data_IF_766058084319
#
_entry.id   IF_766058084319
#
_cell.length_a   1.000
_cell.length_b   1.000
_cell.length_c   1.000
_cell.angle_alpha   90.00
_cell.angle_beta   90.00
_cell.angle_gamma   90.00
#
_symmetry.space_group_name_H-M   'P 1'
#
loop_
_entity.id
_entity.type
_entity.pdbx_description
1 polymer ?
#
# COMPACT_ATOMS: atom_id res chain seq x y z
N UNK A 1 -29.44 -32.47 16.64
CA UNK A 1 -29.17 -30.61 16.87
C UNK A 1 -28.35 -30.13 16.83
N UNK A 2 -27.83 -30.07 15.81
CA UNK A 2 -26.41 -29.23 15.46
C UNK A 2 -26.36 -28.00 15.61
N UNK A 3 -26.25 -27.40 16.71
CA UNK A 3 -25.56 -25.56 17.15
C UNK A 3 -24.65 -25.51 16.61
N UNK A 4 -24.99 -24.80 15.19
CA UNK A 4 -23.14 -24.53 14.91
C UNK A 4 -23.05 -23.02 15.46
N UNK A 5 -22.17 -23.20 16.29
CA UNK A 5 -21.03 -22.26 16.88
C UNK A 5 -20.67 -20.69 15.57
N UNK A 6 -21.11 -19.96 15.95
CA UNK A 6 -20.62 -18.94 14.83
C UNK A 6 -19.30 -18.61 15.80
N UNK A 7 -18.29 -18.51 14.84
CA UNK A 7 -16.90 -18.11 14.99
C UNK A 7 -17.40 -16.40 14.85
N UNK A 8 -17.53 -15.72 15.66
CA UNK A 8 -16.91 -14.68 15.80
C UNK A 8 -15.23 -14.37 14.63
N UNK A 9 -15.90 -13.29 13.58
CA UNK A 9 -14.81 -13.22 12.45
C UNK A 9 -14.40 -11.82 13.52
N UNK A 10 -13.28 -12.23 14.49
CA UNK A 10 -12.03 -11.25 14.72
C UNK A 10 -11.65 -10.53 13.63
N UNK A 11 -11.86 -8.90 14.18
CA UNK A 11 -11.61 -7.89 13.23
C UNK A 11 -10.06 -8.38 13.16
N UNK A 12 -9.67 -8.27 11.79
CA UNK A 12 -8.41 -8.74 11.11
C UNK A 12 -7.34 -7.96 11.75
N UNK A 13 -7.69 -6.47 12.22
CA UNK A 13 -6.71 -5.12 12.51
C UNK A 13 -7.32 -5.45 14.23
N UNK A 14 -6.10 -5.20 15.45
CA UNK A 14 -6.62 -5.05 16.42
C UNK A 14 -6.78 -3.86 16.46
N UNK A 15 -7.65 -3.46 17.15
CA UNK A 15 -7.61 -1.81 17.80
C UNK A 15 -5.62 -1.67 17.94
N UNK A 16 -5.73 0.28 17.64
CA UNK A 16 -4.35 0.48 18.19
C UNK A 16 -3.91 -0.25 19.44
N UNK A 17 -2.81 -0.99 19.41
CA UNK A 17 -2.16 -1.71 20.55
C UNK A 17 -2.24 -0.52 21.70
N UNK A 18 -2.27 -0.59 23.34
CA UNK A 18 -2.89 0.06 24.15
C UNK A 18 -1.41 0.07 25.04
N UNK A 19 -0.26 -0.17 24.36
CA UNK A 19 1.21 -0.49 25.23
C UNK A 19 2.19 -0.25 23.78
N UNK A 20 3.06 1.14 23.70
CA UNK A 20 4.07 1.91 23.12
C UNK A 20 5.22 0.64 22.56
N UNK A 21 5.67 -0.22 23.47
CA UNK A 21 6.68 -1.07 23.71
C UNK A 21 6.55 -2.38 23.17
N UNK A 22 5.37 -2.80 22.71
CA UNK A 22 5.60 -4.23 21.80
C UNK A 22 5.12 -4.41 20.88
N UNK A 23 5.81 -4.72 19.63
CA UNK A 23 5.29 -4.50 18.15
C UNK A 23 4.25 -5.53 18.12
N UNK A 24 3.05 -5.09 17.49
CA UNK A 24 2.42 -5.87 16.98
C UNK A 24 2.46 -6.29 15.80
N UNK A 25 2.34 -7.29 15.66
CA UNK A 25 2.82 -8.16 14.31
C UNK A 25 1.72 -9.10 13.64
N UNK A 26 1.14 -8.58 12.56
CA UNK A 26 -0.10 -9.82 12.21
C UNK A 26 0.41 -10.33 10.54
N UNK A 27 0.41 -11.54 10.65
CA UNK A 27 0.83 -11.99 9.20
C UNK A 27 -0.74 -12.37 8.39
N UNK A 28 -0.35 -11.72 7.39
CA UNK A 28 -1.63 -11.74 6.52
C UNK A 28 -1.44 -12.46 5.24
N UNK A 29 -2.22 -13.66 5.11
CA UNK A 29 -2.14 -14.45 4.08
C UNK A 29 -3.34 -14.22 3.36
N UNK A 30 -2.88 -14.13 1.76
CA UNK A 30 -4.17 -13.81 0.33
C UNK A 30 -3.98 -15.44 0.10
N UNK A 31 -5.25 -16.26 0.23
CA UNK A 31 -5.62 -17.37 -0.54
C UNK A 31 -7.16 -16.76 -1.93
N UNK A 32 -6.61 -17.99 -2.77
CA UNK A 32 -8.00 -17.73 -3.79
C UNK A 32 -9.44 -18.03 -3.04
N UNK A 33 -9.60 -18.44 -1.53
CA UNK A 33 -10.74 -19.04 -1.41
C UNK A 33 -11.39 -17.89 0.12
N UNK A 34 -10.89 -17.93 0.82
CA UNK A 34 -10.97 -17.73 2.14
C UNK A 34 -10.33 -16.00 2.62
N UNK A 35 -9.50 -15.85 2.09
CA UNK A 35 -8.18 -14.58 2.68
C UNK A 35 -8.44 -13.89 1.44
N UNK A 36 -9.26 -13.88 0.50
CA UNK A 36 -8.64 -13.44 -1.06
C UNK A 36 -8.72 -11.25 -0.82
N UNK A 37 -9.14 -10.95 0.56
CA UNK A 37 -8.93 -9.33 0.80
C UNK A 37 -8.46 -9.00 2.02
N UNK A 38 -7.65 -9.73 2.78
CA UNK A 38 -7.39 -9.40 3.49
C UNK A 38 -5.75 -8.40 3.71
N UNK A 39 -5.40 -8.86 2.72
CA UNK A 39 -4.60 -7.77 2.59
C UNK A 39 -5.07 -6.22 2.13
N UNK A 40 -5.64 -6.57 1.48
CA UNK A 40 -6.35 -5.14 0.67
C UNK A 40 -7.06 -4.39 1.53
N UNK A 41 -7.94 -5.48 2.65
CA UNK A 41 -8.65 -4.54 3.73
C UNK A 41 -7.67 -4.27 4.83
N UNK A 42 -6.30 -4.72 5.22
CA UNK A 42 -4.99 -4.09 6.20
C UNK A 42 -4.84 -2.59 5.72
N UNK A 43 -4.99 -2.59 4.22
CA UNK A 43 -4.28 -1.30 3.57
C UNK A 43 -5.88 -0.41 3.42
N UNK A 44 -6.64 -0.84 3.34
CA UNK A 44 -7.96 0.45 3.26
C UNK A 44 -8.70 0.54 5.36
N UNK A 45 -8.16 -0.39 5.69
CA UNK A 45 -7.76 0.14 7.27
C UNK A 45 -7.01 1.07 7.80
N UNK A 46 -5.38 0.94 7.16
CA UNK A 46 -4.93 1.71 7.53
C UNK A 46 -5.02 3.22 7.05
N UNK A 47 -4.88 3.15 5.78
CA UNK A 47 -5.41 4.26 4.95
C UNK A 47 -6.54 5.42 5.58
N UNK A 48 -7.69 4.69 5.79
CA UNK A 48 -8.51 5.29 6.20
C UNK A 48 -8.07 5.94 7.62
N UNK A 49 -7.58 5.65 8.46
CA UNK A 49 -6.97 5.98 9.70
C UNK A 49 -5.74 6.56 9.88
N UNK A 50 -5.51 6.84 8.60
CA UNK A 50 -4.23 8.40 8.44
C UNK A 50 -4.66 9.44 9.12
N UNK A 51 -3.52 10.35 9.53
CA UNK A 51 -3.84 11.54 9.94
C UNK A 51 -2.31 12.19 9.50
N UNK A 52 -1.72 11.26 9.06
CA UNK A 52 -0.55 12.69 8.65
C UNK A 52 0.41 12.41 6.97
N UNK A 53 0.30 10.88 7.18
CA UNK A 53 1.49 10.33 6.23
C UNK A 53 1.28 9.28 5.30
N UNK A 54 0.92 8.75 4.25
CA UNK A 54 1.08 7.62 3.74
C UNK A 54 1.86 7.52 2.93
N UNK A 55 2.89 6.62 2.55
CA UNK A 55 4.58 6.08 1.34
C UNK A 55 3.57 4.84 1.33
N UNK A 56 3.59 4.75 -0.43
CA UNK A 56 3.20 3.26 -0.75
C UNK A 56 4.64 3.15 -1.87
N UNK A 57 5.07 1.99 -1.62
CA UNK A 57 6.31 1.37 -2.77
C UNK A 57 5.73 0.24 -3.16
N UNK A 58 5.48 0.48 -4.60
CA UNK A 58 4.96 -0.87 -4.98
C UNK A 58 5.27 -0.91 -6.77
N UNK A 59 6.29 -2.07 -7.28
CA UNK A 59 6.17 -2.32 -7.91
C UNK A 59 5.42 -2.82 -9.50
N UNK A 60 3.88 -3.02 -8.86
CA UNK A 60 2.74 -2.82 -9.96
C UNK A 60 1.86 -2.44 -9.47
N UNK A 61 1.17 -1.53 -9.70
CA UNK A 61 0.20 -0.52 -8.95
C UNK A 61 -1.12 -0.33 -9.86
N UNK A 62 -2.00 -1.09 -9.91
CA UNK A 62 -3.18 -1.01 -10.65
C UNK A 62 -4.60 -1.52 -9.50
N UNK A 63 -4.84 -0.31 -8.71
CA UNK A 63 -5.52 -0.55 -7.09
C UNK A 63 -6.59 -0.90 -7.63
N UNK A 64 -7.78 -1.51 -6.96
CA UNK A 64 -9.27 -1.49 -7.56
C UNK A 64 -10.09 -0.27 -7.28
N UNK A 65 -11.02 0.09 -7.86
CA UNK A 65 -11.88 0.90 -7.31
C UNK A 65 -12.16 1.34 -6.00
N UNK A 66 -11.95 0.60 -5.07
CA UNK A 66 -12.20 1.20 -3.56
C UNK A 66 -11.16 1.40 -2.90
N UNK A 67 -9.35 0.75 -3.28
CA UNK A 67 -8.22 1.30 -2.95
C UNK A 67 -7.96 2.44 -3.39
N UNK A 68 -8.16 3.10 -4.70
CA UNK A 68 -8.40 4.43 -5.63
C UNK A 68 -8.91 5.06 -4.84
N UNK A 69 -9.85 5.26 -4.54
CA UNK A 69 -10.93 5.91 -4.23
C UNK A 69 -10.79 6.20 -2.31
N UNK A 70 -9.93 5.68 -1.39
CA UNK A 70 -9.12 5.45 -0.32
C UNK A 70 -8.39 6.90 -0.63
N UNK A 71 -7.32 6.24 -1.21
CA UNK A 71 -6.13 7.17 -1.31
C UNK A 71 -6.73 8.48 -1.86
N UNK A 72 -7.38 8.83 -2.86
CA UNK A 72 -8.01 9.72 -3.19
C UNK A 72 -8.49 10.76 -1.85
N UNK A 73 -9.55 10.18 -1.19
CA UNK A 73 -9.98 10.44 -0.09
C UNK A 73 -8.85 10.95 0.84
N UNK A 74 -8.35 10.15 1.04
CA UNK A 74 -7.07 10.80 2.21
C UNK A 74 -6.52 11.70 1.80
N UNK A 75 -6.15 11.82 0.30
CA UNK A 75 -5.24 13.61 0.19
C UNK A 75 -6.35 14.29 -0.27
N UNK A 76 -7.85 14.12 -0.05
CA UNK A 76 -8.71 15.63 0.26
C UNK A 76 -9.18 15.59 1.39
N UNK A 77 -8.73 15.03 2.50
CA UNK A 77 -8.21 15.06 3.99
C UNK A 77 -7.42 15.98 4.26
N UNK A 78 -6.40 15.92 3.76
CA UNK A 78 -5.00 16.97 3.60
C UNK A 78 -4.01 15.91 4.07
N UNK A 79 -4.42 14.64 4.14
CA UNK A 79 -3.08 13.48 4.19
C UNK A 79 -1.93 13.54 3.01
N UNK A 80 -0.66 13.80 3.61
CA UNK A 80 0.13 13.37 2.65
C UNK A 80 0.18 12.27 1.89
N UNK A 81 -0.10 12.07 1.03
CA UNK A 81 -0.09 10.59 0.16
C UNK A 81 1.32 10.57 -0.86
N UNK A 82 1.97 10.02 -0.79
CA UNK A 82 3.33 9.46 -1.52
C UNK A 82 3.09 8.29 -2.33
N UNK A 83 3.32 7.73 -3.59
CA UNK A 83 3.20 6.89 -4.24
C UNK A 83 5.24 6.93 -4.46
N UNK A 84 5.64 5.71 -4.89
CA UNK A 84 6.98 5.25 -5.39
C UNK A 84 6.77 3.69 -6.17
N UNK A 85 6.58 3.64 -7.68
CA UNK A 85 6.53 3.37 -8.34
C UNK A 85 7.44 3.04 -9.52
N UNK A 86 7.29 1.80 -10.32
CA UNK A 86 8.22 1.50 -11.27
C UNK A 86 8.33 2.31 -12.53
N UNK A 87 9.58 2.79 -12.55
CA UNK A 87 9.49 3.43 -13.78
C UNK A 87 10.33 2.99 -14.61
N UNK A 88 10.99 2.17 -15.05
CA UNK A 88 11.73 1.13 -15.79
C UNK A 88 10.25 -0.18 -16.58
N UNK A 89 10.49 0.27 -17.93
CA UNK A 89 8.70 -0.65 -18.11
C UNK A 89 9.74 -2.28 -18.09
N UNK A 90 9.04 -3.15 -17.37
CA UNK A 90 9.51 -4.53 -17.49
C UNK A 90 8.15 -5.03 -18.81
N UNK A 91 6.84 -4.82 -18.19
CA UNK A 91 5.69 -5.20 -18.94
C UNK A 91 4.82 -4.47 -19.28
N UNK A 92 4.89 -4.14 -20.76
CA UNK A 92 4.14 -2.92 -20.96
C UNK A 92 3.15 -2.51 -20.69
N UNK A 93 1.88 -2.81 -20.78
CA UNK A 93 0.15 -3.20 -20.54
C UNK A 93 0.30 -3.18 -18.95
N UNK A 94 0.79 -3.39 -17.90
CA UNK A 94 1.06 -2.81 -16.40
C UNK A 94 1.26 -1.78 -16.57
N UNK A 95 2.45 -1.36 -17.43
CA UNK A 95 3.05 0.15 -17.24
C UNK A 95 1.54 1.23 -17.72
N UNK A 96 1.38 0.95 -19.18
CA UNK A 96 0.19 1.71 -19.76
C UNK A 96 -0.74 1.68 -18.62
N UNK A 97 -1.06 0.83 -18.21
CA UNK A 97 -2.27 0.84 -17.54
C UNK A 97 -2.22 1.73 -16.01
N UNK A 98 -0.86 1.68 -15.38
CA UNK A 98 -0.51 2.61 -14.46
C UNK A 98 -0.67 3.89 -14.76
N UNK A 99 -0.13 4.26 -15.50
CA UNK A 99 0.43 5.54 -15.89
C UNK A 99 -1.28 6.02 -16.61
N UNK A 100 -2.35 5.40 -16.71
CA UNK A 100 -3.44 5.61 -17.03
C UNK A 100 -4.45 6.23 -16.29
N UNK A 101 -3.82 5.91 -14.68
CA UNK A 101 -4.13 6.36 -13.70
C UNK A 101 -3.51 7.85 -13.16
N UNK A 102 -2.64 8.17 -13.58
CA UNK A 102 -1.52 9.36 -12.97
C UNK A 102 -2.50 10.32 -12.98
N UNK A 103 -2.98 11.17 -14.04
CA UNK A 103 -4.12 12.64 -14.11
C UNK A 103 -5.05 12.86 -13.13
N UNK A 104 -5.73 10.98 -12.56
CA UNK A 104 -6.53 11.61 -11.29
C UNK A 104 -5.84 11.14 -10.06
N UNK A 105 -4.96 10.63 -10.23
CA UNK A 105 -4.35 10.80 -8.73
C UNK A 105 -3.36 12.20 -8.94
N UNK A 106 -2.73 12.82 -9.53
CA UNK A 106 -1.90 13.68 -9.13
C UNK A 106 -3.19 15.27 -9.21
N UNK A 107 -4.07 15.04 -10.09
CA UNK A 107 -5.35 15.88 -9.67
C UNK A 107 -5.88 15.70 -8.20
N UNK A 108 -5.71 14.34 -7.39
CA UNK A 108 -6.07 14.78 -6.15
C UNK A 108 -5.38 15.35 -5.16
N UNK A 109 -4.15 15.53 -5.41
CA UNK A 109 -2.61 16.27 -4.97
C UNK A 109 -2.04 15.19 -4.42
N UNK A 110 -1.88 14.20 -5.08
CA UNK A 110 -1.13 12.65 -4.48
C UNK A 110 0.38 13.19 -5.13
N UNK A 111 1.21 12.10 -4.90
CA UNK A 111 3.12 12.91 -5.29
C UNK A 111 3.25 11.43 -5.90
N UNK A 112 3.85 11.42 -7.00
CA UNK A 112 4.22 9.83 -7.55
C UNK A 112 5.56 10.30 -8.21
N UNK A 113 6.30 9.16 -7.46
CA UNK A 113 7.99 9.19 -8.09
C UNK A 113 7.71 7.68 -8.75
N UNK A 114 8.62 8.03 -9.66
CA UNK A 114 9.13 6.84 -10.37
C UNK A 114 10.89 6.15 -9.97
N UNK A 115 10.78 5.29 -9.54
CA UNK A 115 12.25 5.06 -9.41
C UNK A 115 12.89 3.99 -10.83
N UNK A 116 14.41 4.85 -11.06
CA UNK A 116 15.01 4.54 -11.96
C UNK A 116 16.20 4.19 -11.96
N UNK A 117 16.92 3.85 -10.28
CA UNK A 117 17.77 2.97 -10.74
C UNK A 117 18.14 1.90 -11.18
N UNK A 118 16.94 0.64 -10.63
CA UNK A 118 16.72 -0.60 -11.26
C UNK A 118 15.54 -0.74 -11.48
N UNK A 119 14.81 -1.84 -11.26
CA UNK A 119 13.88 -2.56 -11.06
C UNK A 119 13.40 -2.44 -9.76
N UNK A 120 12.37 -2.05 -9.27
CA UNK A 120 11.62 -1.67 -8.58
C UNK A 120 11.04 -2.92 -7.95
N UNK A 121 11.28 -4.05 -6.60
CA UNK A 121 10.27 -5.17 -6.30
C UNK A 121 10.06 -5.04 -4.94
N UNK A 122 9.75 -4.10 -4.48
CA UNK A 122 9.47 -3.66 -3.64
C UNK A 122 7.64 -3.42 -3.14
N UNK A 123 7.40 -4.02 -2.54
CA UNK A 123 5.93 -4.04 -1.81
C UNK A 123 5.36 -3.92 -0.57
N UNK A 124 5.67 -2.69 0.09
CA UNK A 124 5.67 -2.07 1.14
C UNK A 124 4.67 -0.96 1.14
N UNK A 125 4.07 -0.66 2.60
CA UNK A 125 3.68 0.64 2.75
C UNK A 125 4.62 1.70 3.89
N UNK A 126 4.05 2.60 4.93
CA UNK A 126 3.99 3.13 5.43
C UNK A 126 3.15 4.08 5.77
N UNK A 127 2.38 4.06 7.02
CA UNK A 127 1.16 4.60 7.34
C UNK A 127 1.98 5.72 8.71
N UNK A 128 1.89 6.93 8.97
CA UNK A 128 2.58 8.08 9.90
C UNK A 128 3.31 7.62 10.60
N UNK A 129 4.13 6.86 10.24
CA UNK A 129 5.38 6.51 11.10
C UNK A 129 4.90 5.78 12.31
N UNK A 130 3.86 4.91 12.03
CA UNK A 130 3.28 4.11 12.98
C UNK A 130 3.22 2.55 12.16
N UNK A 131 2.35 2.50 11.40
CA UNK A 131 1.86 1.34 10.84
C UNK A 131 3.20 0.97 9.64
N UNK A 132 3.15 -0.58 8.99
CA UNK A 132 3.94 -0.60 8.25
C UNK A 132 3.63 -1.85 7.52
N UNK A 133 3.70 -2.28 5.96
CA UNK A 133 3.39 -3.56 6.08
C UNK A 133 4.67 -3.93 4.69
N UNK A 134 5.04 -5.03 4.39
CA UNK A 134 5.95 -5.58 3.77
C UNK A 134 5.77 -6.76 3.47
N UNK A 135 6.03 -7.32 2.41
CA UNK A 135 5.47 -8.46 1.58
C UNK A 135 5.57 -8.94 0.19
N UNK A 136 5.01 -9.82 -0.44
CA UNK A 136 4.99 -10.28 -1.78
C UNK A 136 4.03 -9.78 -2.78
N UNK A 137 2.65 -9.21 -2.08
CA UNK A 137 1.77 -8.72 -2.90
C UNK A 137 1.61 -7.60 -3.45
N UNK A 138 1.41 -7.63 -5.06
CA UNK A 138 0.96 -6.10 -5.37
C UNK A 138 -0.15 -5.38 -5.39
N UNK A 139 -0.56 -4.41 -5.53
CA UNK A 139 -1.59 -3.63 -5.37
C UNK A 139 -2.10 -3.45 -6.81
N UNK A 140 -2.39 -4.53 -7.51
CA UNK A 140 -3.22 -5.00 -8.50
C UNK A 140 -4.12 -6.18 -8.44
N UNK A 141 -5.38 -5.98 -9.08
CA UNK A 141 -6.30 -7.12 -9.15
C UNK A 141 -6.05 -8.52 -9.63
N UNK A 142 -4.91 -8.39 -11.11
CA UNK A 142 -4.43 -9.86 -11.94
C UNK A 142 -3.76 -10.43 -10.91
N UNK A 143 -2.76 -10.19 -9.78
CA UNK A 143 -2.80 -10.64 -8.90
C UNK A 143 -3.28 -11.40 -7.78
N UNK A 144 -4.64 -11.10 -7.91
CA UNK A 144 -5.51 -11.54 -6.92
C UNK A 144 -6.00 -13.11 -7.44
N UNK A 145 -5.82 -13.34 -8.59
CA UNK A 145 -6.49 -14.37 -9.51
C UNK A 145 -5.54 -15.32 -9.37
N UNK A 146 -4.19 -15.71 -9.36
CA UNK A 146 -3.43 -16.60 -9.59
C UNK A 146 -2.30 -17.07 -8.35
N UNK A 147 -1.72 -15.96 -7.23
CA UNK A 147 -0.59 -16.42 -6.59
C UNK A 147 -1.74 -16.33 -5.42
N UNK A 148 -0.63 -17.34 -4.56
CA UNK A 148 -0.66 -17.30 -2.80
C UNK A 148 0.18 -15.83 -2.41
N UNK A 149 -0.18 -14.97 -2.01
CA UNK A 149 0.41 -13.56 -1.32
C UNK A 149 0.40 -13.41 0.00
N UNK A 150 1.47 -13.61 0.58
CA UNK A 150 1.36 -13.22 2.01
C UNK A 150 1.97 -11.50 2.01
N UNK A 151 1.66 -11.33 3.89
CA UNK A 151 1.97 -9.58 3.95
C UNK A 151 2.23 -9.61 5.33
N UNK A 152 2.92 -8.92 5.98
CA UNK A 152 3.49 -8.96 7.56
C UNK A 152 3.11 -7.05 7.13
N UNK A 153 2.19 -7.14 8.69
CA UNK A 153 1.53 -5.83 9.17
C UNK A 153 2.29 -5.48 10.49
N UNK A 154 2.71 -4.42 10.62
CA UNK A 154 3.47 -4.24 11.56
C UNK A 154 2.69 -2.98 12.30
N UNK A 155 2.79 -2.95 13.54
CA UNK A 155 2.43 -1.82 14.80
C UNK A 155 3.20 -1.52 15.31
N UNK A 156 4.59 -0.66 14.72
CA UNK A 156 5.86 -0.63 15.77
C UNK A 156 6.41 0.98 15.07
N UNK A 157 6.21 2.13 15.74
CA UNK A 157 7.10 3.21 15.29
C UNK A 157 8.47 3.26 14.88
N UNK A 158 9.44 2.26 15.65
CA UNK A 158 10.82 2.25 15.31
C UNK A 158 11.08 1.42 13.86
N UNK A 159 10.18 0.39 13.59
CA UNK A 159 10.25 -0.04 12.32
C UNK A 159 9.65 0.52 11.32
N UNK A 160 8.52 1.17 11.58
CA UNK A 160 7.79 1.76 10.46
C UNK A 160 8.86 2.88 10.02
N UNK A 161 9.18 3.97 11.19
CA UNK A 161 10.14 4.93 11.26
C UNK A 161 11.15 4.47 10.20
N UNK A 162 12.18 3.44 10.63
CA UNK A 162 13.18 2.34 9.89
C UNK A 162 12.65 2.60 8.07
N UNK A 163 11.75 2.24 8.00
CA UNK A 163 11.18 1.53 6.50
C UNK A 163 10.99 3.20 5.77
N UNK A 164 10.46 3.98 6.43
CA UNK A 164 9.76 5.56 6.10
C UNK A 164 11.45 5.84 5.28
N UNK A 165 12.70 5.88 6.61
CA UNK A 165 13.72 7.03 5.88
C UNK A 165 14.33 6.31 4.82
N UNK A 166 14.13 5.07 4.55
CA UNK A 166 14.49 3.96 3.56
C UNK A 166 13.83 4.66 2.37
N UNK A 167 12.45 4.44 2.56
CA UNK A 167 11.67 4.95 0.89
C UNK A 167 11.91 6.42 0.93
N UNK A 168 11.86 6.64 1.77
CA UNK A 168 12.39 8.60 1.78
C UNK A 168 13.90 9.01 1.15
N UNK A 169 15.18 8.21 1.43
CA UNK A 169 15.77 7.69 0.73
C UNK A 169 16.43 7.51 -0.69
N UNK A 170 15.31 6.83 -1.09
CA UNK A 170 15.20 5.91 -2.22
C UNK A 170 14.68 7.10 -3.58
N UNK A 171 13.46 7.50 -2.99
CA UNK A 171 13.06 8.97 -3.38
C UNK A 171 13.65 9.85 -3.81
N UNK A 172 14.32 10.30 -2.73
CA UNK A 172 15.02 11.26 -2.93
C UNK A 172 16.42 10.92 -4.02
N UNK A 173 16.94 9.88 -4.18
CA UNK A 173 18.57 9.40 -4.70
C UNK A 173 18.40 8.87 -6.35
N UNK A 174 17.02 8.45 -5.93
CA UNK A 174 17.31 7.07 -7.38
C UNK A 174 15.51 7.79 -8.05
N UNK A 175 14.95 8.46 -7.87
CA UNK A 175 13.43 8.78 -8.63
C UNK A 175 13.05 9.75 -9.20
N UNK A 176 12.40 10.11 -9.58
CA UNK A 176 11.89 11.06 -10.56
C UNK A 176 10.70 11.57 -10.06
N UNK A 177 10.10 12.55 -9.74
CA UNK A 177 8.61 13.07 -9.25
C UNK A 177 8.30 13.43 -10.53
N UNK A 178 6.92 12.77 -10.85
CA UNK A 178 5.62 12.89 -11.86
C UNK A 178 4.73 13.84 -11.77
N UNK A 179 5.12 15.66 -12.26
CA UNK A 179 4.48 16.34 -12.01
C UNK A 179 2.93 16.25 -12.92
N UNK A 180 2.30 17.64 -13.23
CA UNK A 180 1.06 17.62 -13.67
C UNK A 180 1.08 18.02 -15.48
N UNK A 181 2.66 18.15 -15.63
CA UNK A 181 3.04 18.14 -17.25
C UNK A 181 3.01 17.16 -18.11
N UNK A 182 2.46 15.69 -17.48
CA UNK A 182 2.59 14.36 -18.13
C UNK A 182 1.16 14.01 -18.63
N UNK A 183 0.02 14.99 -18.92
CA UNK A 183 -1.27 14.66 -19.24
C UNK A 183 -1.26 15.60 -20.89
N UNK A 184 -0.18 15.38 -21.68
CA UNK A 184 -0.16 15.98 -22.72
C UNK A 184 0.31 14.95 -24.29
#
# INVERSE_FOLDING_TARGET
>A
SFRRRGKEIRRFIPDRPERADTPEIVFLVRDNLRHRRDIERAYLEAIDGAQREIIIANAYFLPGRAFLRALIQAAQRGIRVVLLLQGKVEYRLQHYATHALYDQLLAAGIKIYEYQASYLHTKVAVVDGQWATVGSSNIDPFSLLLAREANLAVWNAGFAGELRVGLLAAIANDAVHIGEEYGG
#
